data_IF_756175233518
#
_entry.id   IF_756175233518
#
_cell.length_a   1.000
_cell.length_b   1.000
_cell.length_c   1.000
_cell.angle_alpha   90.00
_cell.angle_beta   90.00
_cell.angle_gamma   90.00
#
_symmetry.space_group_name_H-M   'P 1'
#
loop_
_entity.id
_entity.type
_entity.pdbx_description
1 polymer ?
#
# COMPACT_ATOMS: atom_id res chain seq x y z
N UNK A 1 28.95 2.51 11.18
CA UNK A 1 29.87 2.50 9.56
C UNK A 1 29.77 3.37 8.92
N UNK A 2 30.84 3.92 8.36
CA UNK A 2 30.61 5.19 6.99
C UNK A 2 30.80 4.51 6.14
N UNK A 3 30.08 4.80 4.99
CA UNK A 3 29.85 5.00 3.54
C UNK A 3 29.80 5.94 3.19
N UNK A 4 30.81 6.10 1.99
CA UNK A 4 30.65 7.26 1.01
C UNK A 4 30.15 6.20 -0.61
N UNK A 5 29.28 7.44 -1.13
CA UNK A 5 29.08 7.10 -2.65
C UNK A 5 29.88 8.22 -3.36
N UNK A 6 30.69 8.30 -4.22
CA UNK A 6 31.31 8.93 -4.64
C UNK A 6 30.87 8.85 -6.42
N UNK A 7 31.08 10.20 -7.15
CA UNK A 7 30.92 11.06 -8.14
C UNK A 7 29.80 10.78 -9.06
N UNK A 8 28.81 10.38 -8.01
CA UNK A 8 27.34 10.19 -8.71
C UNK A 8 26.88 11.40 -9.06
N UNK A 9 26.08 11.63 -10.05
CA UNK A 9 24.83 12.98 -10.17
C UNK A 9 23.79 12.51 -9.43
N UNK A 10 23.84 13.39 -7.92
CA UNK A 10 23.32 13.58 -6.95
C UNK A 10 21.79 14.23 -7.20
N UNK A 11 20.59 13.73 -7.12
CA UNK A 11 19.25 14.60 -7.27
C UNK A 11 18.54 14.65 -6.13
N UNK A 12 18.48 15.30 -5.59
CA UNK A 12 17.62 15.83 -4.01
C UNK A 12 17.14 17.22 -4.24
N UNK A 13 15.74 16.96 -4.53
CA UNK A 13 14.63 18.14 -5.14
C UNK A 13 14.18 19.10 -3.59
N UNK A 14 14.38 18.02 -2.20
CA UNK A 14 13.92 18.88 -1.19
C UNK A 14 15.07 19.71 -0.90
N UNK A 15 16.74 19.46 -0.92
CA UNK A 15 17.65 20.25 -0.97
C UNK A 15 17.98 20.93 -1.94
N UNK A 16 17.35 20.87 -3.18
CA UNK A 16 17.95 21.81 -4.10
C UNK A 16 19.30 21.63 -4.64
N UNK A 17 19.26 20.02 -4.78
CA UNK A 17 20.55 19.26 -5.13
C UNK A 17 20.20 18.91 -6.63
N UNK A 18 21.21 19.02 -7.27
CA UNK A 18 21.17 18.37 -9.35
C UNK A 18 22.70 18.69 -9.28
N UNK A 19 23.30 17.85 -8.87
CA UNK A 19 25.04 17.73 -9.10
C UNK A 19 25.57 16.95 -9.39
N UNK A 20 26.78 16.46 -9.56
CA UNK A 20 27.66 15.52 -9.64
C UNK A 20 28.54 15.97 -8.18
N UNK A 21 28.61 14.87 -7.33
CA UNK A 21 29.42 15.00 -5.87
C UNK A 21 29.38 13.44 -4.99
N UNK A 22 29.32 13.56 -3.72
CA UNK A 22 29.10 12.12 -2.79
C UNK A 22 28.29 12.81 -1.84
N UNK A 23 27.75 11.40 -1.36
CA UNK A 23 26.82 11.50 -0.35
C UNK A 23 28.11 10.21 0.73
N UNK A 24 27.31 11.04 1.66
CA UNK A 24 28.08 10.02 2.64
C UNK A 24 27.04 9.76 4.18
N UNK A 25 27.12 8.50 4.46
CA UNK A 25 25.99 7.70 5.25
C UNK A 25 26.62 7.38 6.63
N UNK A 26 25.95 7.33 7.26
CA UNK A 26 26.27 6.70 8.76
C UNK A 26 25.32 6.15 9.29
N UNK A 27 25.18 5.03 9.76
CA UNK A 27 24.21 4.44 10.34
C UNK A 27 23.02 4.50 9.91
N UNK A 28 23.09 4.36 8.60
CA UNK A 28 21.29 4.41 7.47
C UNK A 28 21.04 5.65 8.08
N UNK A 29 21.58 7.08 8.25
CA UNK A 29 21.45 8.12 7.80
C UNK A 29 22.70 9.28 6.91
N UNK A 30 21.80 9.85 5.95
CA UNK A 30 22.76 10.73 5.16
C UNK A 30 22.94 11.80 6.07
N UNK A 31 24.54 11.91 6.29
CA UNK A 31 25.34 13.11 7.04
C UNK A 31 26.14 14.02 6.05
N UNK A 32 26.22 15.41 6.67
CA UNK A 32 27.61 16.32 6.05
C UNK A 32 29.02 15.25 6.18
N UNK A 33 29.82 15.81 5.02
CA UNK A 33 30.91 15.53 4.62
C UNK A 33 31.53 15.92 5.90
N UNK A 34 32.34 14.41 6.71
CA UNK A 34 33.06 14.44 7.57
C UNK A 34 34.46 14.62 7.67
N UNK A 35 35.05 15.39 8.72
CA UNK A 35 35.75 16.17 8.44
C UNK A 35 36.86 15.23 9.26
N UNK A 36 38.54 15.17 8.15
CA UNK A 36 39.25 14.23 8.89
C UNK A 36 38.87 12.76 8.84
N UNK A 37 37.83 12.08 8.85
CA UNK A 37 37.48 10.91 8.63
C UNK A 37 37.48 10.14 7.32
N UNK A 38 37.84 8.92 7.36
CA UNK A 38 37.99 8.04 6.23
C UNK A 38 36.60 7.20 6.46
N UNK A 39 36.24 6.84 5.44
CA UNK A 39 35.09 6.00 5.01
C UNK A 39 35.31 4.36 5.45
N UNK A 40 34.56 3.93 6.12
CA UNK A 40 34.76 2.30 5.89
C UNK A 40 34.56 1.40 4.70
N UNK A 41 33.31 1.82 4.09
CA UNK A 41 33.44 1.27 2.78
C UNK A 41 33.51 2.47 1.80
N UNK A 42 33.87 2.21 0.44
CA UNK A 42 33.47 3.53 -0.89
C UNK A 42 32.73 2.58 -1.75
N UNK A 43 32.03 3.42 -2.43
CA UNK A 43 31.42 2.82 -3.89
C UNK A 43 31.32 3.71 -4.84
N UNK A 44 32.23 3.46 -6.18
CA UNK A 44 31.82 4.41 -7.05
C UNK A 44 30.85 4.21 -7.67
N UNK A 45 30.07 5.45 -7.88
CA UNK A 45 28.58 5.48 -8.56
C UNK A 45 28.91 6.57 -9.65
N UNK A 46 30.15 6.69 -10.13
CA UNK A 46 30.23 7.28 -11.43
C UNK A 46 29.79 7.25 -12.39
N UNK A 47 28.83 8.27 -13.31
CA UNK A 47 27.76 8.16 -14.47
C UNK A 47 26.52 7.48 -14.47
N UNK A 48 26.34 7.30 -12.43
CA UNK A 48 25.18 6.41 -12.11
C UNK A 48 24.26 7.85 -11.56
N UNK A 49 22.78 7.58 -11.20
CA UNK A 49 21.84 8.87 -10.42
C UNK A 49 21.87 8.29 -8.90
N UNK A 50 22.42 9.06 -7.96
CA UNK A 50 21.78 9.10 -6.86
C UNK A 50 20.44 9.80 -6.41
N UNK A 51 19.59 9.16 -5.94
CA UNK A 51 18.24 9.53 -5.92
C UNK A 51 17.74 9.04 -4.29
N UNK A 52 16.55 9.34 -3.75
CA UNK A 52 15.76 8.98 -2.84
C UNK A 52 15.03 7.64 -3.86
N UNK A 53 14.71 6.45 -3.08
CA UNK A 53 14.54 5.48 -3.58
C UNK A 53 12.79 5.93 -3.66
N UNK A 54 12.14 5.27 -5.07
CA UNK A 54 10.41 4.95 -5.02
C UNK A 54 10.31 4.37 -3.94
N UNK A 55 8.80 5.02 -3.96
CA UNK A 55 7.80 4.41 -2.78
C UNK A 55 6.58 4.15 -3.76
N UNK A 56 5.81 2.63 -3.59
CA UNK A 56 4.88 2.66 -4.05
C UNK A 56 4.16 2.19 -2.68
N UNK A 57 2.98 3.36 -2.72
CA UNK A 57 1.86 2.99 -1.78
C UNK A 57 0.23 2.68 -2.82
N UNK A 58 0.09 2.40 -3.61
CA UNK A 58 -1.04 1.17 -3.96
C UNK A 58 -0.30 0.11 -4.94
N UNK A 59 -0.13 -1.13 -4.77
CA UNK A 59 0.41 -2.15 -5.32
C UNK A 59 -0.25 -3.12 -4.39
N UNK A 60 -0.79 -4.22 -5.12
CA UNK A 60 -1.09 -5.75 -4.76
C UNK A 60 -0.26 -6.51 -5.07
N UNK A 61 0.48 -6.42 -3.49
CA UNK A 61 1.86 -7.42 -2.78
C UNK A 61 1.46 -8.93 -2.31
N UNK A 62 0.08 -8.53 -1.45
CA UNK A 62 -0.12 -9.68 -0.63
C UNK A 62 -1.54 -10.02 -1.09
N UNK A 63 -1.85 -11.21 0.35
CA UNK A 63 -3.35 -11.23 0.65
C UNK A 63 -4.08 -12.05 -0.44
N UNK A 64 -5.14 -12.40 -0.19
CA UNK A 64 -5.96 -13.41 -0.85
C UNK A 64 -6.21 -13.08 -2.60
N UNK A 65 -6.39 -12.19 -3.01
CA UNK A 65 -7.03 -11.76 -4.37
C UNK A 65 -5.57 -12.08 -5.06
N UNK A 66 -4.29 -11.38 -4.29
CA UNK A 66 -3.12 -11.36 -4.99
C UNK A 66 -2.90 -12.98 -5.38
N UNK A 67 -3.30 -13.66 -4.18
CA UNK A 67 -2.89 -15.41 -4.50
C UNK A 67 -3.81 -15.99 -5.41
N UNK A 68 -5.15 -15.72 -5.15
CA UNK A 68 -6.01 -16.20 -6.57
C UNK A 68 -5.39 -15.76 -7.62
N UNK A 69 -5.46 -14.53 -8.27
CA UNK A 69 -4.30 -13.72 -9.15
C UNK A 69 -3.35 -14.29 -9.31
N UNK A 70 -2.38 -14.80 -8.59
CA UNK A 70 -1.23 -15.43 -9.28
C UNK A 70 -1.48 -16.98 -9.80
N UNK A 71 -2.44 -17.58 -9.27
CA UNK A 71 -3.10 -18.61 -9.63
C UNK A 71 -3.05 -19.15 -10.83
N UNK A 72 -4.36 -17.85 -11.21
CA UNK A 72 -5.13 -17.85 -12.77
C UNK A 72 -4.17 -17.43 -13.69
N UNK A 73 -3.30 -16.83 -13.61
CA UNK A 73 -1.81 -16.36 -14.55
C UNK A 73 -0.93 -17.41 -14.77
N UNK A 74 -1.17 -18.51 -14.92
CA UNK A 74 0.08 -19.84 -14.81
C UNK A 74 1.26 -19.27 -16.55
N UNK A 75 0.77 -18.60 -17.11
CA UNK A 75 1.49 -17.84 -17.71
C UNK A 75 2.95 -17.05 -17.35
N UNK A 76 2.56 -16.56 -16.28
CA UNK A 76 3.48 -15.46 -15.26
C UNK A 76 4.43 -16.59 -14.75
N UNK A 77 4.22 -17.85 -14.36
CA UNK A 77 5.21 -18.52 -13.18
C UNK A 77 6.48 -18.59 -14.04
N UNK A 78 7.68 -18.27 -13.08
CA UNK A 78 8.30 -18.61 -13.63
C UNK A 78 9.12 -19.61 -14.35
N UNK A 79 8.72 -20.84 -14.10
CA UNK A 79 8.74 -22.37 -14.47
C UNK A 79 8.53 -22.16 -16.24
N UNK A 80 7.78 -20.95 -17.05
CA UNK A 80 7.56 -20.84 -18.34
C UNK A 80 8.66 -19.45 -18.76
N UNK A 81 9.18 -19.11 -17.90
CA UNK A 81 10.63 -18.24 -18.61
C UNK A 81 12.00 -18.79 -18.48
N UNK A 82 12.48 -18.67 -19.17
CA UNK A 82 13.90 -18.79 -19.64
C UNK A 82 14.64 -18.16 -17.90
N UNK A 83 14.08 -18.13 -17.01
CA UNK A 83 14.86 -16.76 -15.95
C UNK A 83 15.61 -18.19 -15.04
N UNK A 84 16.52 -17.76 -14.30
CA UNK A 84 17.35 -18.51 -13.13
C UNK A 84 16.16 -18.61 -12.28
N UNK A 85 16.55 -20.26 -11.80
CA UNK A 85 15.40 -20.63 -10.44
C UNK A 85 16.31 -20.27 -9.33
N UNK A 86 15.72 -19.40 -8.73
CA UNK A 86 16.13 -18.44 -7.46
C UNK A 86 15.39 -19.65 -6.09
N UNK A 87 14.59 -20.20 -5.99
CA UNK A 87 14.13 -21.32 -5.23
C UNK A 87 13.63 -22.34 -5.46
N UNK A 88 13.58 -23.66 -5.21
CA UNK A 88 12.37 -24.69 -5.54
C UNK A 88 10.95 -23.88 -5.61
N UNK A 89 10.78 -23.67 -4.85
CA UNK A 89 9.12 -23.07 -4.95
C UNK A 89 8.75 -22.05 -5.81
N UNK A 90 10.47 -21.26 -6.29
CA UNK A 90 9.93 -20.19 -7.85
C UNK A 90 9.84 -21.20 -9.29
N UNK A 91 9.63 -22.41 -9.26
CA UNK A 91 9.31 -23.28 -10.15
C UNK A 91 7.78 -23.59 -10.37
N UNK A 92 7.32 -23.05 -9.13
CA UNK A 92 5.89 -23.67 -9.22
C UNK A 92 4.64 -22.69 -9.02
N UNK A 93 5.27 -21.33 -9.35
CA UNK A 93 4.30 -20.01 -9.32
C UNK A 93 5.30 -18.72 -9.00
N UNK A 94 4.55 -17.88 -9.24
CA UNK A 94 5.12 -16.10 -9.15
C UNK A 94 5.34 -16.24 -7.29
N UNK A 95 6.26 -15.85 -6.74
CA UNK A 95 6.28 -16.13 -5.28
C UNK A 95 6.49 -14.19 -4.87
N UNK A 96 6.41 -13.92 -3.50
CA UNK A 96 6.34 -12.74 -2.65
C UNK A 96 7.86 -12.56 -2.46
N UNK A 97 8.85 -13.45 -2.60
CA UNK A 97 10.24 -13.01 -3.22
C UNK A 97 10.67 -12.44 -4.35
N UNK A 98 10.02 -13.02 -5.01
CA UNK A 98 10.29 -12.21 -6.77
C UNK A 98 10.18 -11.23 -6.67
N UNK A 99 8.91 -10.78 -6.02
CA UNK A 99 8.19 -9.91 -6.12
C UNK A 99 8.72 -8.56 -5.83
N UNK A 100 9.60 -8.56 -4.32
CA UNK A 100 10.69 -8.00 -3.33
C UNK A 100 12.06 -7.64 -4.50
N UNK A 101 12.69 -8.68 -5.48
CA UNK A 101 13.67 -8.58 -6.28
C UNK A 101 13.43 -7.93 -7.32
N UNK A 102 11.88 -7.85 -7.77
CA UNK A 102 11.50 -6.81 -9.31
C UNK A 102 11.38 -5.17 -8.80
N UNK A 103 10.68 -5.21 -7.61
CA UNK A 103 10.60 -4.08 -7.06
C UNK A 103 12.11 -3.40 -6.71
N UNK A 104 12.89 -3.81 -6.07
CA UNK A 104 14.20 -3.49 -5.64
C UNK A 104 14.79 -3.07 -6.88
N UNK A 105 14.46 -4.05 -8.14
CA UNK A 105 15.39 -3.71 -9.31
C UNK A 105 14.78 -2.50 -10.03
N UNK A 106 13.49 -2.38 -9.87
CA UNK A 106 12.80 -0.82 -10.50
C UNK A 106 13.28 0.60 -9.88
N UNK A 107 14.23 0.11 -8.44
CA UNK A 107 14.49 1.35 -7.73
C UNK A 107 13.67 1.95 -7.13
N UNK A 108 12.51 0.93 -6.48
CA UNK A 108 11.86 0.89 -5.31
C UNK A 108 12.27 0.60 -4.09
N UNK A 109 12.36 1.18 -2.53
CA UNK A 109 12.39 0.70 -1.32
C UNK A 109 11.61 0.74 -0.58
N UNK A 110 9.98 1.11 -1.11
CA UNK A 110 9.07 0.77 -0.08
C UNK A 110 7.83 0.67 -1.21
N UNK A 111 7.04 -0.39 -0.56
CA UNK A 111 5.70 -0.69 -1.25
C UNK A 111 4.97 -1.21 -0.04
N UNK A 112 3.78 -0.49 -0.56
CA UNK A 112 2.46 -0.83 0.09
C UNK A 112 1.10 -1.37 -0.42
N UNK A 113 0.94 -2.60 0.20
CA UNK A 113 -0.16 -3.29 -0.38
C UNK A 113 -1.72 -2.46 0.49
N UNK A 114 -2.37 -2.50 -0.42
CA UNK A 114 -3.48 -0.89 0.00
C UNK A 114 -4.39 -1.67 0.25
N UNK A 115 -4.85 -3.23 0.42
CA UNK A 115 -6.33 -3.40 0.90
C UNK A 115 -6.09 -5.06 0.88
N UNK A 116 -5.64 -4.94 2.23
CA UNK A 116 -5.92 -5.98 3.60
C UNK A 116 -7.21 -6.25 4.17
N UNK A 117 -8.16 -7.34 4.09
CA UNK A 117 -9.25 -7.26 5.11
C UNK A 117 -8.57 -7.91 6.01
N UNK A 118 -9.46 -7.53 7.10
CA UNK A 118 -9.18 -7.39 8.73
C UNK A 118 -8.47 -8.80 9.00
N UNK A 119 -9.38 -9.53 8.82
CA UNK A 119 -9.45 -11.06 8.83
C UNK A 119 -8.18 -11.73 8.47
N UNK A 120 -7.64 -11.09 7.44
CA UNK A 120 -6.49 -11.47 6.63
C UNK A 120 -4.96 -11.11 7.24
N UNK A 121 -4.96 -10.08 7.79
CA UNK A 121 -4.03 -9.29 8.71
C UNK A 121 -2.43 -10.11 8.52
N UNK A 122 -2.99 -11.39 9.80
CA UNK A 122 -2.18 -12.32 10.31
C UNK A 122 -1.26 -12.78 8.97
N UNK A 123 -2.41 -13.24 7.66
CA UNK A 123 -1.77 -14.14 6.90
C UNK A 123 -0.70 -13.03 5.93
N UNK A 124 -1.49 -11.83 5.50
CA UNK A 124 -0.96 -10.46 4.89
C UNK A 124 0.95 -10.24 5.30
N UNK A 125 1.07 -10.69 6.98
CA UNK A 125 2.34 -9.90 7.68
C UNK A 125 2.90 -11.52 7.37
N UNK A 126 2.57 -12.97 7.02
CA UNK A 126 3.09 -13.89 7.07
C UNK A 126 3.88 -13.17 5.45
N UNK A 127 3.36 -13.29 4.72
CA UNK A 127 3.35 -13.10 3.15
C UNK A 127 4.64 -12.09 2.84
N UNK A 128 4.37 -10.69 3.63
CA UNK A 128 5.29 -9.34 3.51
C UNK A 128 6.18 -9.85 4.42
N UNK A 129 6.64 -10.44 5.22
CA UNK A 129 7.94 -10.79 5.67
C UNK A 129 8.72 -11.49 4.92
N UNK A 130 8.39 -12.88 4.00
CA UNK A 130 8.87 -13.19 2.86
C UNK A 130 9.68 -11.97 1.90
N UNK A 131 8.99 -10.99 1.59
CA UNK A 131 9.46 -10.28 0.68
C UNK A 131 11.02 -9.53 0.99
N UNK A 132 12.05 -10.34 0.33
CA UNK A 132 13.29 -8.96 0.77
C UNK A 132 13.52 -7.89 0.17
N UNK A 133 14.63 -7.38 0.51
CA UNK A 133 15.51 -6.08 0.22
C UNK A 133 14.56 -4.66 0.46
N UNK A 134 12.95 -4.98 0.17
CA UNK A 134 12.37 -3.69 -0.04
C UNK A 134 11.41 -3.19 1.38
N UNK A 135 11.33 -2.12 1.98
CA UNK A 135 10.32 -2.26 3.06
C UNK A 135 9.08 -2.18 2.44
N UNK A 136 7.96 -2.63 3.49
CA UNK A 136 6.65 -2.68 2.99
C UNK A 136 5.72 -3.02 4.43
N UNK A 137 4.62 -2.66 4.43
CA UNK A 137 3.44 -2.68 4.90
C UNK A 137 2.28 -2.92 4.37
N UNK A 138 0.99 -2.72 4.97
CA UNK A 138 -0.21 -2.79 4.56
C UNK A 138 -1.36 -1.59 4.83
N UNK A 139 -1.89 -1.50 4.21
CA UNK A 139 -3.51 -0.40 4.91
C UNK A 139 -5.00 -1.54 5.15
N UNK A 140 -4.98 -2.07 5.41
CA UNK A 140 -6.87 -2.51 6.28
C UNK A 140 -7.37 -1.73 6.05
N UNK A 141 -8.48 -2.84 5.39
CA UNK A 141 -9.74 -2.15 4.30
C UNK A 141 -10.72 -1.94 5.25
N UNK A 142 -11.77 -0.68 5.46
CA UNK A 142 -13.01 -0.41 6.30
C UNK A 142 -13.98 -0.33 5.38
N UNK A 143 -15.32 -0.59 5.70
CA UNK A 143 -15.89 0.50 5.09
C UNK A 143 -17.27 -0.88 4.57
N UNK A 144 -17.03 -2.64 4.63
CA UNK A 144 -17.80 -3.03 3.77
C UNK A 144 -18.58 -4.20 4.79
N UNK A 145 -17.43 -4.25 6.41
CA UNK A 145 -18.04 -5.27 7.52
C UNK A 145 -19.22 -5.60 7.79
N UNK A 146 -19.61 -6.24 7.61
CA UNK A 146 -21.50 -6.80 8.43
C UNK A 146 -20.97 -6.39 10.14
N UNK A 147 -20.51 -6.65 11.25
CA UNK A 147 -20.17 -5.80 11.99
C UNK A 147 -20.20 -4.41 12.16
N UNK A 148 -19.48 -3.60 11.31
CA UNK A 148 -19.29 -2.04 10.90
C UNK A 148 -20.60 -1.62 10.99
N UNK A 149 -21.49 -1.88 9.41
CA UNK A 149 -22.61 -1.88 8.36
C UNK A 149 -23.39 -1.79 9.90
N UNK A 150 -23.80 -3.29 10.39
CA UNK A 150 -25.08 -3.33 11.47
C UNK A 150 -24.89 -1.89 12.60
N UNK A 151 -23.66 -1.73 13.12
CA UNK A 151 -23.36 -0.86 13.70
C UNK A 151 -24.05 0.48 13.66
N UNK A 152 -23.35 1.02 12.33
CA UNK A 152 -24.15 2.03 11.83
C UNK A 152 -25.22 2.37 11.42
N UNK A 153 -26.01 1.47 10.86
CA UNK A 153 -27.58 1.18 10.73
C UNK A 153 -27.80 1.50 12.17
N UNK A 154 -27.81 0.98 13.43
CA UNK A 154 -28.07 0.75 14.59
C UNK A 154 -27.88 2.49 15.15
N UNK A 155 -27.43 3.47 14.56
CA UNK A 155 -26.83 4.62 15.22
C UNK A 155 -26.62 4.39 16.80
N UNK A 156 -25.41 3.51 16.39
CA UNK A 156 -24.85 3.34 17.50
C UNK A 156 -23.54 4.46 17.74
N UNK A 157 -23.37 4.74 19.18
CA UNK A 157 -22.57 6.19 18.67
C UNK A 157 -21.37 6.60 18.48
N UNK A 158 -21.35 7.61 18.07
CA UNK A 158 -19.74 7.78 17.07
C UNK A 158 -18.46 7.28 18.07
N UNK A 159 -18.37 6.80 19.39
CA UNK A 159 -17.29 6.49 19.80
C UNK A 159 -17.32 4.65 20.10
N UNK A 160 -18.53 4.03 19.38
CA UNK A 160 -18.36 2.74 19.37
C UNK A 160 -17.75 2.41 18.43
N UNK A 161 -18.08 3.53 17.55
CA UNK A 161 -17.35 3.43 15.85
C UNK A 161 -15.53 3.89 15.72
N UNK A 162 -15.67 4.72 16.83
CA UNK A 162 -14.03 4.78 16.74
C UNK A 162 -13.07 3.61 18.01
N UNK A 163 -14.43 3.00 18.52
CA UNK A 163 -13.35 1.88 19.45
C UNK A 163 -12.83 0.83 19.10
N UNK A 164 -13.96 0.30 18.07
CA UNK A 164 -13.81 -0.28 17.07
C UNK A 164 -12.74 -0.25 15.95
N UNK A 165 -12.76 0.97 15.34
CA UNK A 165 -11.92 1.47 14.23
C UNK A 165 -10.33 1.21 14.98
N UNK A 166 -10.37 1.88 15.77
CA UNK A 166 -9.16 1.90 16.76
C UNK A 166 -8.67 0.17 17.22
N UNK A 167 -9.45 -0.76 17.64
CA UNK A 167 -9.51 -2.10 18.13
C UNK A 167 -8.91 -2.52 16.59
N UNK A 168 -9.51 -2.25 15.70
CA UNK A 168 -9.38 -3.21 14.58
C UNK A 168 -7.55 -2.69 13.62
N UNK A 169 -7.58 -1.67 13.99
CA UNK A 169 -5.91 -1.12 13.49
C UNK A 169 -5.00 -1.54 14.62
N UNK A 170 -4.89 -1.64 15.94
CA UNK A 170 -4.13 -2.84 16.47
C UNK A 170 -4.11 -3.70 16.74
N UNK A 171 -5.39 -4.48 16.00
CA UNK A 171 -5.22 -5.95 16.07
C UNK A 171 -4.33 -6.63 14.85
N UNK A 172 -5.05 -5.50 13.71
CA UNK A 172 -4.10 -5.67 12.39
C UNK A 172 -2.87 -5.19 12.38
N UNK A 173 -2.23 -4.38 13.00
CA UNK A 173 -1.28 -3.76 12.78
C UNK A 173 -0.54 -3.06 11.25
N UNK A 174 -1.67 -2.21 11.20
CA UNK A 174 -1.69 -1.69 9.61
C UNK A 174 -0.75 -0.44 9.71
N UNK A 175 -0.35 -0.34 8.90
CA UNK A 175 0.19 1.08 8.68
C UNK A 175 -1.03 2.35 8.64
N UNK A 176 -2.40 1.44 7.75
CA UNK A 176 -3.43 3.32 8.07
C UNK A 176 -4.83 2.50 8.10
N UNK A 177 -5.31 2.48 7.67
CA UNK A 177 -6.93 2.47 6.76
C UNK A 177 -7.40 2.88 5.83
N UNK A 178 -7.52 1.90 4.77
CA UNK A 178 -8.43 2.06 3.60
C UNK A 178 -9.80 2.07 4.11
N UNK A 179 -10.10 3.45 3.10
CA UNK A 179 -11.61 2.91 2.99
C UNK A 179 -12.14 3.21 1.49
N UNK A 180 -12.52 2.06 1.42
CA UNK A 180 -12.68 2.02 -0.43
C UNK A 180 -14.05 1.27 -0.78
N UNK A 181 -14.47 2.42 -1.42
CA UNK A 181 -15.94 1.86 -1.81
C UNK A 181 -17.20 1.13 -1.18
N UNK A 182 -17.35 1.66 0.29
CA UNK A 182 -18.10 1.49 1.14
C UNK A 182 -19.57 1.24 0.97
N UNK A 183 -19.84 -0.12 1.35
CA UNK A 183 -21.01 -0.87 0.86
C UNK A 183 -21.19 -1.52 -0.56
N UNK A 184 -19.79 -0.73 -1.44
CA UNK A 184 -19.76 -1.47 -2.88
C UNK A 184 -20.06 -3.48 -2.67
N UNK A 185 -19.34 -3.47 -1.94
CA UNK A 185 -19.53 -5.15 -1.98
C UNK A 185 -20.89 -6.26 -1.79
N UNK A 186 -21.27 -5.28 -0.93
CA UNK A 186 -22.84 -5.76 -0.77
C UNK A 186 -23.53 -5.47 -1.67
N UNK A 187 -23.58 -4.63 -2.13
CA UNK A 187 -24.45 -4.13 -3.80
C UNK A 187 -23.82 -5.02 -4.50
N UNK A 188 -22.62 -5.36 -4.72
CA UNK A 188 -21.72 -6.39 -5.72
C UNK A 188 -22.56 -7.71 -5.72
N UNK A 189 -22.98 -8.27 -4.40
CA UNK A 189 -23.52 -9.26 -4.69
C UNK A 189 -24.66 -9.21 -4.95
N UNK A 190 -25.64 -8.34 -4.62
CA UNK A 190 -27.34 -8.09 -4.59
C UNK A 190 -27.30 -7.93 -6.41
N UNK A 191 -26.40 -8.17 -7.30
CA UNK A 191 -26.00 -7.33 -8.55
C UNK A 191 -26.72 -6.57 -8.75
N UNK A 192 -26.00 -5.15 -7.96
CA UNK A 192 -26.66 -3.81 -8.44
C UNK A 192 -25.74 -3.90 -9.65
N UNK A 193 -25.38 -2.98 -10.86
CA UNK A 193 -25.03 -2.93 -11.92
C UNK A 193 -24.91 -1.47 -11.46
N UNK A 194 -24.78 -0.89 -11.26
CA UNK A 194 -24.18 0.62 -11.20
C UNK A 194 -24.64 1.09 -9.31
N UNK A 195 -23.42 1.51 -9.00
CA UNK A 195 -23.22 1.75 -6.90
C UNK A 195 -22.98 3.15 -7.74
N UNK A 196 -23.41 4.26 -6.86
CA UNK A 196 -22.76 5.83 -6.57
C UNK A 196 -22.85 5.53 -4.97
N UNK A 197 -22.26 7.29 -4.56
CA UNK A 197 -21.79 7.47 -3.31
C UNK A 197 -23.50 7.47 -2.69
N UNK A 198 -24.56 8.03 -3.36
CA UNK A 198 -25.88 8.22 -3.03
C UNK A 198 -26.89 7.23 -3.33
N UNK A 199 -26.53 6.08 -3.90
CA UNK A 199 -26.98 4.71 -3.67
C UNK A 199 -27.09 4.14 -2.24
N UNK A 200 -28.19 3.71 -1.68
CA UNK A 200 -28.65 3.06 -0.48
C UNK A 200 -27.96 0.89 -0.67
N UNK A 201 -26.76 1.19 -0.05
CA UNK A 201 -26.41 -0.37 0.52
C UNK A 201 -27.38 -1.19 0.62
N UNK A 202 -27.76 -2.22 0.08
CA UNK A 202 -29.05 -3.39 0.50
C UNK A 202 -28.73 -3.54 1.82
N UNK A 203 -30.09 -4.51 2.24
CA UNK A 203 -29.74 -4.74 3.67
C UNK A 203 -29.39 -3.42 4.40
N UNK A 204 -28.59 -2.84 4.66
CA UNK A 204 -28.27 -1.76 5.36
C UNK A 204 -29.51 -0.93 5.64
N UNK A 205 -29.66 0.22 4.71
CA UNK A 205 -30.42 1.19 4.59
C UNK A 205 -29.40 2.42 4.95
N UNK A 206 -28.28 2.38 4.55
CA UNK A 206 -27.20 3.46 4.74
C UNK A 206 -26.66 4.11 3.44
N UNK A 207 -26.27 5.11 2.72
CA UNK A 207 -25.72 5.33 1.62
C UNK A 207 -24.10 5.20 2.11
N UNK A 208 -23.40 4.91 0.56
CA UNK A 208 -21.97 4.82 0.61
C UNK A 208 -21.63 6.32 1.63
N UNK A 209 -21.99 7.27 0.90
CA UNK A 209 -21.82 8.34 1.63
C UNK A 209 -21.58 8.82 3.21
N UNK A 210 -22.66 8.31 3.77
CA UNK A 210 -23.10 8.35 4.70
C UNK A 210 -22.05 7.30 5.86
N UNK A 211 -21.99 6.11 5.41
CA UNK A 211 -20.52 5.36 5.76
C UNK A 211 -19.51 5.99 6.06
N UNK A 212 -18.95 6.38 4.77
CA UNK A 212 -17.45 7.18 4.22
C UNK A 212 -17.66 8.50 5.23
N UNK A 213 -18.83 9.15 5.69
CA UNK A 213 -18.70 10.36 6.38
C UNK A 213 -18.42 9.64 7.86
N UNK A 214 -18.88 8.91 8.46
CA UNK A 214 -18.77 8.32 9.65
C UNK A 214 -17.74 7.80 9.72
N UNK A 215 -17.45 6.75 8.96
CA UNK A 215 -15.57 6.09 9.01
C UNK A 215 -14.71 7.72 9.50
N UNK A 216 -14.72 8.79 8.31
CA UNK A 216 -14.04 9.87 7.77
C UNK A 216 -13.92 10.75 9.48
N UNK A 217 -15.10 11.01 10.20
CA UNK A 217 -15.07 11.40 11.44
C UNK A 217 -14.18 10.57 12.38
N UNK A 218 -14.53 9.34 12.69
CA UNK A 218 -14.18 8.28 13.64
C UNK A 218 -12.67 8.16 13.53
N UNK A 219 -11.97 7.89 12.33
CA UNK A 219 -10.51 8.30 11.72
C UNK A 219 -9.73 9.40 12.57
N UNK A 220 -10.49 10.49 11.63
CA UNK A 220 -9.92 11.97 12.45
C UNK A 220 -9.36 12.24 13.98
N UNK A 221 -10.19 11.23 14.26
CA UNK A 221 -10.66 11.34 16.01
C UNK A 221 -9.54 10.33 16.67
N UNK A 222 -9.13 9.38 15.73
CA UNK A 222 -7.98 8.59 16.17
C UNK A 222 -6.39 8.97 15.88
N UNK A 223 -6.51 9.88 15.32
CA UNK A 223 -5.12 10.51 14.29
C UNK A 223 -4.54 9.09 13.57
N UNK A 224 -5.39 7.64 13.24
CA UNK A 224 -4.98 7.09 12.36
C UNK A 224 -4.97 6.97 10.93
N UNK A 225 -3.89 6.96 10.03
CA UNK A 225 -3.68 7.14 8.74
C UNK A 225 -4.65 6.89 8.15
N UNK A 226 -6.10 7.79 7.40
CA UNK A 226 -6.80 7.45 6.28
C UNK A 226 -6.51 7.84 4.85
N UNK A 227 -6.54 6.35 3.94
CA UNK A 227 -6.37 6.20 2.57
C UNK A 227 -7.69 5.95 2.06
N UNK A 228 -8.91 7.76 1.16
CA UNK A 228 -9.84 7.30 1.07
C UNK A 228 -9.73 7.06 -0.45
N UNK A 229 -10.38 5.95 -0.87
CA UNK A 229 -10.48 5.52 -2.35
C UNK A 229 -11.89 4.91 -2.54
N UNK A 230 -12.39 6.01 -3.62
CA UNK A 230 -13.70 5.92 -4.25
C UNK A 230 -13.38 5.07 -5.69
N UNK A 231 -14.22 4.27 -6.09
CA UNK A 231 -14.52 3.26 -7.53
C UNK A 231 -15.92 3.87 -7.81
N UNK A 232 -16.41 4.21 -8.69
CA UNK A 232 -17.69 4.57 -9.48
C UNK A 232 -17.39 3.08 -10.09
N UNK A 233 -18.28 1.99 -9.94
CA UNK A 233 -18.40 0.98 -11.02
C UNK A 233 -19.77 1.14 -11.72
N UNK A 234 -19.51 1.41 -12.89
CA UNK A 234 -21.01 1.02 -13.93
C UNK A 234 -20.18 0.04 -14.65
N UNK A 235 -20.83 -1.29 -14.19
CA UNK A 235 -20.90 -2.76 -15.27
C UNK A 235 -21.79 -2.16 -16.60
N UNK A 236 -21.43 -1.06 -17.50
CA UNK A 236 -21.46 -1.08 -18.69
C UNK A 236 -20.91 -1.79 -19.16
N UNK A 237 -20.86 -2.75 -20.33
CA UNK A 237 -19.59 -3.90 -21.55
C UNK A 237 -19.19 -2.77 -21.90
N UNK A 238 -17.81 -3.05 -21.32
CA UNK A 238 -16.72 -2.22 -21.75
C UNK A 238 -16.02 -0.68 -21.13
N UNK A 239 -15.73 -0.30 -20.28
CA UNK A 239 -14.79 0.34 -19.69
C UNK A 239 -14.61 0.34 -18.47
N UNK A 240 -13.89 0.04 -17.49
CA UNK A 240 -13.63 0.93 -16.50
C UNK A 240 -12.90 1.54 -16.42
N UNK A 241 -13.85 3.02 -15.87
CA UNK A 241 -13.19 4.40 -15.35
C UNK A 241 -12.42 4.53 -14.20
N UNK A 242 -11.20 4.59 -13.84
CA UNK A 242 -10.48 5.16 -12.84
C UNK A 242 -10.50 6.50 -12.87
N UNK A 243 -11.62 7.16 -11.87
CA UNK A 243 -11.08 8.61 -11.57
C UNK A 243 -10.42 8.59 -9.90
N UNK A 244 -9.56 9.26 -10.00
CA UNK A 244 -8.64 9.58 -8.70
C UNK A 244 -9.10 10.55 -8.60
N UNK A 245 -9.76 10.50 -6.92
CA UNK A 245 -10.59 11.79 -6.12
C UNK A 245 -9.23 11.94 -4.85
N UNK A 246 -8.07 12.74 -5.70
CA UNK A 246 -6.89 13.60 -5.32
C UNK A 246 -7.25 14.58 -4.43
N UNK A 247 -8.30 14.22 -2.78
CA UNK A 247 -8.23 14.99 -1.81
C UNK A 247 -6.98 16.06 -1.48
N UNK A 248 -6.82 17.39 -1.85
CA UNK A 248 -5.50 18.11 -1.88
C UNK A 248 -5.56 18.54 -0.46
N UNK A 249 -5.02 17.43 0.87
CA UNK A 249 -4.43 18.31 2.37
C UNK A 249 -3.66 19.53 1.93
N UNK A 250 -4.17 20.49 1.62
CA UNK A 250 -3.21 21.71 1.63
C UNK A 250 -2.99 21.34 3.63
N UNK A 251 -1.37 21.12 3.60
CA UNK A 251 -0.55 21.57 5.05
C UNK A 251 -0.46 22.95 5.06
N UNK A 252 -0.59 24.07 5.99
CA UNK A 252 -0.39 24.79 6.19
C UNK A 252 0.39 24.86 6.97
#
# INVERSE_FOLDING_TARGET
>A
MLIRLYGGNIIDPVNGKDCIGDLWIRDGRIISVPKGQKPDVEYDVTGHVVMAGAIDIHSHIAGGGVNTARLLLPEAHPGHQKRPKHTPLSSIGWTTFETGRLYAQLGFTTVIEPAILPYHALHAHLELSDIPIIDKGFLTVLGNEDFLLKSLRKNKSDREVVDYIGATFEATRAIGIKCANPGGVCACKENVRSFTLDDEVPEYGLSSREIFTRLQKAVLETKIPLYPHEFRFTLRKTRVTFARCCASTRCS
#
